data_IF_359047481505
#
_entry.id   IF_359047481505
#
_cell.length_a   1.000
_cell.length_b   1.000
_cell.length_c   1.000
_cell.angle_alpha   90.00
_cell.angle_beta   90.00
_cell.angle_gamma   90.00
#
_symmetry.space_group_name_H-M   'P 1'
#
loop_
_entity.id
_entity.type
_entity.pdbx_description
1 polymer ?
#
# COMPACT_ATOMS: atom_id res chain seq x y z
N UNK A 1 8.49 1.98 13.93
CA UNK A 1 8.05 1.86 15.20
C UNK A 1 7.25 0.89 15.42
N UNK A 2 7.55 0.09 16.57
CA UNK A 2 6.72 -0.88 17.17
C UNK A 2 5.80 -0.41 18.28
N UNK A 3 4.40 -0.69 18.25
CA UNK A 3 3.47 0.21 19.60
C UNK A 3 2.06 -0.76 19.06
N UNK A 4 2.84 -1.34 20.91
CA UNK A 4 0.98 -2.18 21.33
C UNK A 4 1.46 -3.64 20.13
N UNK A 5 3.08 -4.27 19.79
CA UNK A 5 3.17 -5.59 19.03
C UNK A 5 2.69 -5.31 17.76
N UNK A 6 2.46 -3.60 17.00
CA UNK A 6 2.41 -3.61 15.36
C UNK A 6 3.59 -2.89 15.09
N UNK A 7 3.50 -2.98 13.91
CA UNK A 7 4.60 -1.94 12.73
C UNK A 7 3.71 -0.30 12.49
N UNK A 8 4.09 0.49 13.43
CA UNK A 8 3.25 1.62 12.98
C UNK A 8 4.18 3.03 11.97
N UNK A 9 3.49 2.93 11.00
CA UNK A 9 4.22 4.26 10.14
C UNK A 9 4.39 5.12 10.34
N UNK A 10 2.96 5.44 10.98
CA UNK A 10 2.39 7.01 11.40
C UNK A 10 3.42 7.95 12.53
N UNK A 11 3.61 6.76 13.26
CA UNK A 11 4.61 7.26 14.38
C UNK A 11 5.93 7.65 14.06
N UNK A 12 6.54 6.57 13.06
CA UNK A 12 7.76 7.37 12.98
C UNK A 12 7.45 8.58 11.65
N UNK A 13 6.54 9.09 10.96
CA UNK A 13 5.97 9.39 10.12
C UNK A 13 6.16 11.21 10.89
N UNK A 14 4.90 11.07 12.06
CA UNK A 14 4.88 12.26 12.92
C UNK A 14 6.19 12.28 13.09
N UNK A 15 7.10 11.41 13.98
CA UNK A 15 8.31 12.19 14.49
C UNK A 15 9.25 12.60 13.56
N UNK A 16 9.40 12.01 12.35
CA UNK A 16 10.08 12.98 11.35
C UNK A 16 9.50 14.32 11.25
N UNK A 17 8.26 14.91 10.79
CA UNK A 17 7.74 16.17 10.62
C UNK A 17 7.81 16.66 11.97
N UNK A 18 8.26 16.60 13.08
CA UNK A 18 7.87 17.36 14.49
C UNK A 18 9.57 18.05 14.98
N UNK A 19 9.73 18.98 15.50
CA UNK A 19 10.43 19.98 15.83
C UNK A 19 11.92 18.77 16.53
N UNK A 20 12.88 19.09 16.30
CA UNK A 20 14.35 18.63 17.06
C UNK A 20 13.84 18.19 18.22
N UNK A 21 13.57 18.91 19.28
CA UNK A 21 13.30 18.94 20.66
C UNK A 21 11.98 17.34 20.90
N UNK A 22 11.05 17.79 20.38
CA UNK A 22 9.70 17.29 20.18
C UNK A 22 9.99 15.42 19.86
N UNK A 23 11.13 15.38 18.39
CA UNK A 23 11.05 14.39 18.28
C UNK A 23 12.32 13.69 18.96
N UNK A 24 13.32 14.51 19.77
CA UNK A 24 13.77 13.38 20.74
C UNK A 24 13.23 13.22 21.75
N UNK A 25 12.07 13.56 22.71
CA UNK A 25 11.30 13.54 23.42
C UNK A 25 10.06 11.91 22.71
N UNK A 26 10.04 11.91 21.14
CA UNK A 26 9.60 10.67 20.68
C UNK A 26 10.53 9.50 20.61
N UNK A 27 11.12 9.98 20.30
CA UNK A 27 12.83 8.90 20.10
C UNK A 27 12.76 8.12 21.18
N UNK A 28 12.56 8.51 23.03
CA UNK A 28 13.12 7.90 23.56
C UNK A 28 11.21 7.50 24.46
N UNK A 29 10.25 7.73 23.99
CA UNK A 29 9.75 7.01 24.67
C UNK A 29 8.55 5.85 23.65
N UNK A 30 9.02 5.88 22.25
CA UNK A 30 8.76 5.31 20.87
C UNK A 30 10.04 4.77 19.88
N UNK A 31 11.17 3.85 20.36
CA UNK A 31 12.12 3.77 19.40
C UNK A 31 12.05 3.29 18.23
N UNK A 32 12.59 3.78 17.03
CA UNK A 32 12.26 2.82 16.35
C UNK A 32 13.37 1.92 15.50
N UNK A 33 13.57 1.07 14.73
CA UNK A 33 13.86 0.26 14.30
C UNK A 33 14.05 0.14 12.86
N UNK A 34 15.40 -0.15 12.61
CA UNK A 34 16.28 -0.08 11.11
C UNK A 34 16.29 -1.45 10.78
N UNK A 35 15.29 -1.21 9.81
CA UNK A 35 15.02 -2.90 9.02
C UNK A 35 15.64 -2.48 7.54
N UNK A 36 16.43 -3.21 7.35
CA UNK A 36 17.53 -2.97 6.83
C UNK A 36 17.26 -4.70 5.28
N UNK A 37 17.46 -4.21 4.12
CA UNK A 37 16.40 -5.08 3.31
C UNK A 37 17.57 -5.25 1.83
N UNK A 38 19.02 -4.29 2.17
CA UNK A 38 19.90 -4.35 0.72
C UNK A 38 21.17 -3.79 0.99
N UNK A 39 21.91 -4.51 0.44
CA UNK A 39 23.20 -3.40 0.66
C UNK A 39 23.77 -2.91 -0.74
N UNK A 40 23.90 -1.68 -0.86
CA UNK A 40 24.13 -0.93 -2.24
C UNK A 40 25.69 -0.47 -2.24
N UNK A 41 26.08 -0.20 -1.37
CA UNK A 41 27.48 0.23 -1.33
C UNK A 41 28.02 -0.36 0.15
N UNK A 42 29.56 -0.95 -0.30
CA UNK A 42 30.27 -1.84 0.69
C UNK A 42 31.72 -0.93 1.18
N UNK A 43 32.10 -1.02 2.63
CA UNK A 43 33.45 0.21 2.99
C UNK A 43 34.16 -0.66 2.03
N UNK A 44 34.58 -2.05 1.72
CA UNK A 44 36.19 -2.52 0.82
C UNK A 44 35.34 -2.77 -0.76
N UNK A 45 34.43 -2.88 -0.93
CA UNK A 45 34.01 -3.47 -2.46
C UNK A 45 32.95 -2.48 -3.01
N UNK A 46 33.05 -1.04 -2.51
CA UNK A 46 32.47 0.12 -3.18
C UNK A 46 31.27 -0.18 -3.89
N UNK A 47 30.82 0.47 -5.04
CA UNK A 47 29.33 0.58 -5.59
C UNK A 47 28.97 -0.80 -5.98
N UNK A 48 28.16 -1.77 -4.91
CA UNK A 48 28.06 -3.17 -5.46
C UNK A 48 26.53 -2.98 -6.16
N UNK A 49 25.48 -2.17 -6.56
CA UNK A 49 24.37 -1.95 -7.45
C UNK A 49 24.76 -2.84 -8.28
N UNK A 50 25.90 -2.98 -9.55
CA UNK A 50 25.78 -3.86 -10.50
C UNK A 50 25.59 -5.10 -9.58
N UNK A 51 25.74 -6.13 -8.76
CA UNK A 51 25.70 -7.57 -8.65
C UNK A 51 24.53 -7.68 -8.01
N UNK A 52 24.24 -9.42 -8.55
CA UNK A 52 22.85 -10.01 -8.39
C UNK A 52 22.44 -9.67 -6.95
N UNK A 53 21.35 -9.62 -6.74
CA UNK A 53 20.24 -9.09 -5.17
C UNK A 53 20.70 -10.20 -4.79
N UNK A 54 21.09 -11.84 -4.85
CA UNK A 54 21.60 -12.56 -3.59
C UNK A 54 22.66 -12.46 -3.36
N UNK A 55 23.59 -11.94 -4.12
CA UNK A 55 25.07 -11.56 -3.37
C UNK A 55 25.02 -10.78 -2.65
N UNK A 56 24.21 -9.37 -3.22
CA UNK A 56 23.89 -8.01 -2.24
C UNK A 56 23.22 -8.40 -0.71
N UNK A 57 22.20 -9.66 -0.90
CA UNK A 57 21.91 -10.04 0.25
C UNK A 57 22.97 -10.61 1.66
N UNK A 58 23.53 -11.77 0.50
CA UNK A 58 24.82 -12.51 1.19
C UNK A 58 25.69 -11.37 2.14
N UNK A 59 25.75 -10.18 1.74
CA UNK A 59 26.86 -9.33 1.78
C UNK A 59 26.27 -9.05 2.56
N UNK A 60 24.94 -8.14 3.10
CA UNK A 60 24.41 -7.44 4.19
C UNK A 60 24.25 -8.27 4.97
N UNK A 61 23.89 -9.61 5.30
CA UNK A 61 23.87 -11.08 6.20
C UNK A 61 24.99 -10.70 6.80
N UNK A 62 26.43 -10.89 6.09
CA UNK A 62 27.49 -10.95 6.26
C UNK A 62 28.08 -9.50 7.33
N UNK A 63 27.65 -8.63 6.71
CA UNK A 63 28.25 -7.61 7.89
C UNK A 63 27.30 -7.28 8.93
N UNK A 64 26.19 -7.50 8.68
CA UNK A 64 25.30 -7.81 10.33
C UNK A 64 25.72 -8.80 11.33
N UNK A 65 26.38 -9.74 10.30
CA UNK A 65 26.97 -10.45 11.65
C UNK A 65 28.56 -10.12 12.29
N UNK A 66 29.14 -10.08 10.94
CA UNK A 66 30.76 -9.37 11.60
C UNK A 66 30.65 -8.32 13.03
N UNK A 67 29.90 -7.61 12.23
CA UNK A 67 29.90 -6.22 13.34
C UNK A 67 28.87 -6.52 14.65
N UNK A 68 28.35 -7.57 15.04
CA UNK A 68 27.64 -7.88 16.00
C UNK A 68 26.11 -7.17 15.97
N UNK A 69 25.86 -6.85 14.73
CA UNK A 69 24.13 -5.93 14.38
C UNK A 69 23.73 -6.43 14.72
N UNK A 70 23.21 -5.97 15.99
CA UNK A 70 21.21 -6.03 16.53
C UNK A 70 20.19 -4.60 16.72
N UNK A 71 19.00 -5.62 17.54
CA UNK A 71 17.90 -4.01 17.21
C UNK A 71 18.90 -3.33 18.17
N UNK A 72 18.66 -1.81 18.06
CA UNK A 72 17.52 -1.55 16.48
C UNK A 72 17.99 -1.58 14.99
N UNK A 73 19.18 -2.30 14.67
CA UNK A 73 19.44 -2.47 13.60
C UNK A 73 18.90 -4.11 13.09
N UNK A 74 18.18 -4.29 12.67
CA UNK A 74 17.92 -5.58 11.82
C UNK A 74 18.12 -6.30 10.07
N UNK A 75 18.28 -6.97 9.98
CA UNK A 75 17.75 -7.12 8.38
C UNK A 75 16.40 -7.62 8.60
N UNK A 76 16.13 -7.56 7.28
CA UNK A 76 14.47 -7.63 6.53
C UNK A 76 14.19 -9.08 6.81
N UNK A 77 13.53 -10.24 6.90
CA UNK A 77 13.42 -11.37 6.66
C UNK A 77 13.45 -11.79 5.20
N UNK A 78 13.89 -12.88 4.91
CA UNK A 78 14.15 -13.27 3.09
C UNK A 78 13.81 -14.98 3.90
N UNK A 79 13.31 -15.32 2.13
CA UNK A 79 12.75 -16.78 1.89
C UNK A 79 12.84 -16.89 0.60
N UNK A 80 13.31 -17.81 0.00
CA UNK A 80 12.96 -18.49 -1.30
C UNK A 80 11.86 -19.59 -1.09
N UNK A 81 11.93 -20.23 0.00
CA UNK A 81 10.93 -20.78 0.14
C UNK A 81 9.23 -20.45 -0.26
N UNK A 82 8.73 -20.59 -1.13
CA UNK A 82 7.09 -20.21 -1.20
C UNK A 82 6.20 -20.51 -0.23
N UNK A 83 5.96 -21.48 0.44
CA UNK A 83 5.31 -21.95 1.16
C UNK A 83 5.65 -21.09 2.67
N UNK A 84 6.91 -20.98 3.30
CA UNK A 84 7.31 -19.90 4.16
C UNK A 84 6.62 -18.89 3.73
N UNK A 85 7.36 -18.08 2.59
CA UNK A 85 6.83 -16.24 1.87
C UNK A 85 4.66 -16.14 2.58
N UNK A 86 4.10 -17.46 2.12
CA UNK A 86 2.65 -17.75 1.99
C UNK A 86 2.37 -17.63 3.51
N UNK A 87 2.88 -18.15 4.22
CA UNK A 87 3.05 -18.23 6.28
C UNK A 87 3.12 -17.13 6.37
N UNK A 88 4.24 -15.94 6.13
CA UNK A 88 4.53 -14.65 6.02
C UNK A 88 2.91 -13.88 5.94
N UNK A 89 3.21 -14.40 4.45
CA UNK A 89 1.69 -12.85 4.21
C UNK A 89 0.52 -13.37 4.79
N UNK A 90 0.06 -14.40 5.25
CA UNK A 90 -0.79 -14.82 5.77
C UNK A 90 -0.98 -14.40 7.53
N UNK A 91 0.09 -14.80 8.04
CA UNK A 91 0.28 -14.50 9.58
C UNK A 91 0.79 -13.06 10.15
N UNK A 92 1.65 -12.50 9.56
CA UNK A 92 2.03 -10.90 9.87
C UNK A 92 1.11 -9.76 9.57
N UNK A 93 -0.13 -10.20 9.16
CA UNK A 93 -0.81 -9.12 8.54
C UNK A 93 -1.26 -8.21 10.08
N UNK A 94 -1.83 -8.88 10.88
CA UNK A 94 -2.23 -8.10 12.32
C UNK A 94 -1.38 -7.90 12.82
N UNK A 95 0.17 -7.91 12.44
CA UNK A 95 1.50 -7.10 12.95
C UNK A 95 2.05 -5.76 12.37
N UNK A 96 0.82 -5.51 11.49
CA UNK A 96 0.78 -4.21 10.59
C UNK A 96 1.87 -4.15 9.35
N UNK A 97 2.18 -5.77 8.80
CA UNK A 97 2.77 -6.21 8.12
C UNK A 97 1.90 -5.68 6.38
N UNK A 98 2.16 -4.80 5.94
CA UNK A 98 1.34 -4.84 4.88
C UNK A 98 1.42 -5.31 3.19
N UNK A 99 2.45 -6.59 3.11
CA UNK A 99 2.43 -7.93 2.43
C UNK A 99 4.23 -8.20 2.03
N UNK A 100 4.61 -8.47 0.97
CA UNK A 100 5.58 -9.01 0.68
C UNK A 100 6.18 -8.38 -0.35
N UNK A 101 7.49 -7.96 0.09
CA UNK A 101 8.29 -7.23 -1.61
C UNK A 101 8.98 -8.74 -1.77
N UNK A 102 8.73 -9.23 -3.24
CA UNK A 102 9.07 -10.53 -4.66
C UNK A 102 9.99 -9.91 -4.95
N UNK A 103 11.78 -10.09 -5.15
CA UNK A 103 12.95 -9.84 -6.01
C UNK A 103 13.38 -10.94 -6.84
N UNK A 104 13.89 -10.82 -7.87
CA UNK A 104 14.82 -11.49 -9.17
C UNK A 104 16.02 -12.06 -8.00
N UNK A 105 16.50 -12.92 -7.91
CA UNK A 105 17.59 -13.42 -7.12
C UNK A 105 18.76 -12.33 -7.69
N UNK A 106 19.12 -13.38 -9.34
CA UNK A 106 19.41 -12.45 -10.17
C UNK A 106 19.71 -11.26 -10.47
N UNK A 107 18.67 -10.02 -10.39
CA UNK A 107 19.00 -8.71 -10.82
C UNK A 107 19.81 -8.02 -9.64
N UNK A 108 20.61 -7.25 -11.34
CA UNK A 108 21.05 -5.44 -10.54
C UNK A 108 19.91 -5.48 -9.87
N UNK A 109 20.92 -3.54 -8.91
CA UNK A 109 19.93 -2.91 -8.44
C UNK A 109 19.66 -2.07 -9.67
N UNK A 110 18.42 -1.34 -9.84
CA UNK A 110 18.08 -0.22 -10.91
C UNK A 110 17.23 0.46 -10.00
N UNK A 111 17.77 1.91 -9.38
CA UNK A 111 16.55 3.02 -8.78
C UNK A 111 15.83 3.15 -10.17
N UNK A 112 14.34 3.35 -9.70
CA UNK A 112 13.21 4.06 -10.70
C UNK A 112 12.82 3.01 -11.13
N UNK A 113 12.86 1.81 -11.36
CA UNK A 113 12.53 0.69 -11.94
C UNK A 113 11.65 0.16 -10.93
N UNK A 114 10.33 -0.45 -12.07
CA UNK A 114 9.39 -1.80 -11.39
C UNK A 114 10.28 -3.22 -11.21
N UNK A 115 10.85 -3.77 -10.96
CA UNK A 115 11.77 -4.71 -10.97
C UNK A 115 11.36 -5.62 -9.94
N UNK A 116 10.87 -5.18 -8.40
CA UNK A 116 10.48 -5.39 -7.03
C UNK A 116 8.83 -5.41 -7.24
N UNK A 117 8.19 -6.46 -7.01
CA UNK A 117 6.73 -6.72 -7.18
C UNK A 117 6.52 -6.53 -5.25
N UNK A 118 5.41 -5.66 -5.42
CA UNK A 118 4.95 -5.91 -3.79
C UNK A 118 3.94 -6.66 -4.56
N UNK A 119 4.05 -7.97 -3.17
CA UNK A 119 2.27 -8.20 -2.71
C UNK A 119 1.61 -8.19 -1.91
N UNK A 120 0.85 -6.89 -1.24
CA UNK A 120 0.26 -7.00 -0.31
C UNK A 120 -0.94 -7.05 -0.02
N UNK A 121 -1.53 -7.49 1.12
CA UNK A 121 -2.84 -7.84 1.53
C UNK A 121 -3.96 -6.56 0.78
N UNK A 122 -4.86 -7.19 -0.19
CA UNK A 122 -5.70 -6.38 -0.38
C UNK A 122 -7.40 -6.88 0.35
N UNK A 123 -7.44 -6.05 1.35
CA UNK A 123 -9.06 -6.42 1.68
C UNK A 123 -10.08 -5.89 0.90
N UNK A 124 -10.69 -6.78 -0.03
CA UNK A 124 -12.00 -6.44 -0.90
C UNK A 124 -13.01 -6.17 0.24
N UNK A 125 -13.78 -4.72 0.36
CA UNK A 125 -15.34 -4.58 0.61
C UNK A 125 -16.18 -4.38 -0.47
N UNK A 126 -17.57 -4.95 -0.07
CA UNK A 126 -18.69 -4.46 -1.20
C UNK A 126 -18.97 -3.04 -0.70
N UNK A 127 -19.19 -2.11 -1.77
CA UNK A 127 -19.54 -0.99 -1.70
C UNK A 127 -20.54 -0.48 -2.73
N UNK A 128 -21.60 0.11 -2.03
CA UNK A 128 -22.99 0.55 -3.09
C UNK A 128 -22.05 2.18 -3.92
N UNK A 129 -22.48 2.04 -5.16
CA UNK A 129 -22.52 2.94 -6.10
C UNK A 129 -23.65 4.00 -5.63
N UNK A 130 -23.41 5.18 -5.38
CA UNK A 130 -23.70 6.21 -5.39
C UNK A 130 -24.05 7.46 -6.40
N UNK A 131 -22.85 7.54 -7.14
CA UNK A 131 -22.49 8.53 -8.44
C UNK A 131 -21.40 8.12 -9.52
N UNK A 132 -20.92 8.58 -10.36
CA UNK A 132 -20.14 8.70 -10.98
C UNK A 132 -19.38 10.44 -11.48
N UNK A 133 -18.46 10.25 -11.94
CA UNK A 133 -17.67 11.65 -12.74
C UNK A 133 -17.68 10.93 -13.69
N UNK A 134 -17.44 12.53 -14.85
CA UNK A 134 -17.63 12.28 -16.63
C UNK A 134 -18.95 12.34 -16.89
N UNK A 135 -18.87 12.16 -18.21
CA UNK A 135 -20.31 11.30 -19.00
C UNK A 135 -20.71 9.87 -18.65
N UNK A 136 -21.80 10.15 -18.16
CA UNK A 136 -22.53 8.17 -17.67
C UNK A 136 -22.32 7.43 -18.71
N UNK A 137 -22.13 7.30 -20.01
CA UNK A 137 -21.95 6.73 -20.93
C UNK A 137 -20.83 6.12 -21.01
N UNK A 138 -19.69 6.93 -19.99
CA UNK A 138 -18.30 6.60 -20.13
C UNK A 138 -17.83 7.54 -18.56
N UNK A 139 -18.40 6.71 -17.73
CA UNK A 139 -17.69 7.15 -16.28
C UNK A 139 -16.19 7.52 -16.43
N UNK A 140 -15.86 7.99 -15.74
CA UNK A 140 -14.48 8.26 -15.12
C UNK A 140 -13.75 7.58 -13.89
N UNK A 141 -14.85 7.98 -13.04
CA UNK A 141 -14.91 7.76 -11.47
C UNK A 141 -16.02 7.15 -10.87
N UNK A 142 -16.11 6.35 -10.03
CA UNK A 142 -17.19 5.73 -9.73
C UNK A 142 -17.50 6.66 -8.00
N UNK A 143 -18.70 6.82 -7.29
CA UNK A 143 -18.36 7.50 -6.20
C UNK A 143 -19.10 6.36 -5.48
N UNK A 144 -18.62 5.42 -4.57
CA UNK A 144 -19.23 4.54 -3.78
C UNK A 144 -19.38 5.01 -2.33
N UNK A 145 -20.10 4.25 -1.39
CA UNK A 145 -21.00 4.16 -0.29
C UNK A 145 -20.08 3.03 0.40
N UNK A 146 -18.80 3.17 1.13
CA UNK A 146 -18.51 1.45 1.97
C UNK A 146 -18.80 1.39 3.07
N UNK A 147 -18.92 0.42 3.85
CA UNK A 147 -19.71 -0.23 4.88
C UNK A 147 -20.07 0.61 6.03
N UNK A 148 -18.69 1.23 6.24
CA UNK A 148 -18.70 2.16 7.40
C UNK A 148 -19.10 3.28 6.88
N UNK A 149 -20.49 3.47 5.98
CA UNK A 149 -20.90 4.77 5.86
C UNK A 149 -20.29 6.23 4.91
N UNK A 150 -18.90 5.87 4.93
CA UNK A 150 -18.22 6.26 4.08
C UNK A 150 -18.47 6.64 2.81
N UNK A 151 -18.36 8.19 1.97
CA UNK A 151 -18.56 8.31 0.88
C UNK A 151 -16.82 8.19 0.13
N UNK A 152 -16.99 7.95 -1.00
CA UNK A 152 -15.28 8.43 -1.97
C UNK A 152 -15.15 8.13 -3.48
N UNK A 153 -14.89 8.68 -4.14
CA UNK A 153 -14.29 8.18 -5.24
C UNK A 153 -13.68 7.26 -5.63
N UNK A 154 -13.69 6.73 -6.51
CA UNK A 154 -12.41 5.47 -7.03
C UNK A 154 -11.53 5.89 -7.79
N UNK A 155 -10.47 5.36 -8.03
CA UNK A 155 -9.41 5.71 -9.11
C UNK A 155 -10.49 5.76 -10.21
N UNK A 156 -9.46 6.36 -11.34
CA UNK A 156 -9.81 6.21 -12.71
C UNK A 156 -10.28 4.64 -13.29
N UNK A 157 -11.64 4.23 -13.78
CA UNK A 157 -12.27 3.25 -14.37
C UNK A 157 -11.14 2.89 -15.36
N UNK A 158 -10.78 1.75 -15.63
CA UNK A 158 -10.76 0.60 -16.37
C UNK A 158 -11.66 0.83 -18.02
N UNK A 159 -11.24 0.67 -18.77
CA UNK A 159 -12.34 1.11 -20.59
C UNK A 159 -12.78 -0.31 -20.36
N UNK A 160 -12.85 -1.72 -19.60
CA UNK A 160 -14.07 -2.61 -19.36
C UNK A 160 -14.66 -2.19 -18.20
N UNK A 161 -14.38 -2.39 -17.48
CA UNK A 161 -15.44 -1.05 -16.15
C UNK A 161 -16.28 -1.05 -16.31
N UNK A 162 -15.75 0.68 -16.93
CA UNK A 162 -16.28 1.87 -17.14
C UNK A 162 -17.84 1.51 -18.11
N UNK A 163 -17.36 0.44 -18.98
CA UNK A 163 -18.23 -0.04 -20.11
C UNK A 163 -19.40 -0.99 -19.64
N UNK A 164 -19.04 -1.53 -18.33
CA UNK A 164 -20.10 -2.85 -17.51
C UNK A 164 -20.66 -1.92 -16.92
N UNK A 165 -20.64 -0.84 -16.57
CA UNK A 165 -21.21 0.15 -15.48
C UNK A 165 -22.09 1.14 -15.63
N UNK A 166 -21.81 1.63 -17.28
CA UNK A 166 -22.16 2.67 -17.93
C UNK A 166 -24.06 2.48 -18.44
N UNK A 167 -24.59 1.42 -18.36
CA UNK A 167 -25.54 0.69 -18.30
C UNK A 167 -26.80 0.85 -17.32
N UNK A 168 -26.02 1.21 -16.07
CA UNK A 168 -26.62 1.54 -14.53
C UNK A 168 -26.77 3.01 -14.84
N UNK A 169 -25.56 3.82 -14.93
CA UNK A 169 -26.08 5.55 -15.17
C UNK A 169 -26.82 5.81 -16.03
N UNK A 170 -26.84 5.51 -17.34
CA UNK A 170 -27.73 6.14 -18.05
C UNK A 170 -29.37 5.89 -17.79
N UNK A 171 -29.91 7.19 -17.82
CA UNK A 171 -31.14 7.08 -17.33
C UNK A 171 -31.71 7.26 -16.14
N UNK A 172 -30.73 7.69 -15.05
CA UNK A 172 -31.65 8.45 -13.70
C UNK A 172 -30.89 9.82 -13.70
N UNK A 173 -31.90 10.53 -13.14
CA UNK A 173 -31.95 12.19 -13.04
C UNK A 173 -30.51 12.02 -11.99
N UNK A 174 -29.26 12.68 -12.71
CA UNK A 174 -28.23 13.11 -11.51
C UNK A 174 -28.21 14.51 -11.19
N UNK A 175 -28.02 14.53 -9.94
CA UNK A 175 -27.86 15.66 -9.19
C UNK A 175 -26.38 15.94 -9.09
N UNK A 176 -25.50 17.20 -8.80
CA UNK A 176 -24.45 17.68 -8.11
C UNK A 176 -24.34 17.23 -6.83
N UNK A 177 -23.37 16.19 -5.74
CA UNK A 177 -23.17 15.93 -4.69
C UNK A 177 -21.20 16.13 -4.50
N UNK A 178 -21.33 15.64 -3.27
CA UNK A 178 -20.07 15.47 -2.47
C UNK A 178 -19.87 14.54 -1.81
N UNK A 179 -18.47 13.81 -2.03
CA UNK A 179 -18.22 12.74 -0.99
C UNK A 179 -18.04 13.42 0.04
N UNK A 180 -18.01 12.43 1.50
CA UNK A 180 -17.18 12.59 2.33
C UNK A 180 -15.67 13.44 2.67
N UNK A 181 -14.91 13.48 1.37
CA UNK A 181 -13.58 14.16 1.52
C UNK A 181 -14.30 15.43 0.93
N UNK A 182 -15.42 15.81 0.33
CA UNK A 182 -15.44 16.81 -0.60
C UNK A 182 -15.19 17.18 -1.90
N UNK A 183 -14.82 15.89 -2.21
CA UNK A 183 -15.24 15.21 -4.19
C UNK A 183 -15.94 15.75 -4.59
N UNK A 184 -16.27 16.18 -6.11
CA UNK A 184 -17.99 16.58 -6.45
C UNK A 184 -17.95 15.73 -7.17
N UNK A 185 -19.06 15.04 -7.36
CA UNK A 185 -19.97 13.85 -8.18
C UNK A 185 -20.95 14.18 -8.97
N UNK A 186 -21.79 13.37 -9.89
CA UNK A 186 -22.91 13.60 -10.30
C UNK A 186 -23.72 12.02 -9.40
N UNK A 187 -24.47 12.64 -8.29
CA UNK A 187 -25.03 11.77 -7.44
C UNK A 187 -26.83 10.88 -8.01
N UNK A 188 -27.03 9.84 -8.62
CA UNK A 188 -27.59 8.97 -9.44
C UNK A 188 -28.59 8.61 -8.23
N UNK A 189 -30.17 8.94 -7.91
CA UNK A 189 -31.12 8.06 -7.47
C UNK A 189 -31.54 6.84 -7.76
N UNK A 190 -31.95 6.39 -6.82
CA UNK A 190 -31.99 4.77 -6.61
C UNK A 190 -31.31 3.64 -7.44
N UNK A 191 -29.82 3.83 -7.13
CA UNK A 191 -29.11 3.07 -8.18
C UNK A 191 -28.69 1.70 -7.32
N UNK A 192 -29.17 0.68 -7.80
CA UNK A 192 -28.77 -0.51 -7.41
C UNK A 192 -27.92 -1.50 -8.22
N UNK A 193 -26.53 -0.86 -7.24
CA UNK A 193 -25.44 -1.26 -8.19
C UNK A 193 -24.33 -1.32 -7.05
N UNK A 194 -24.05 -2.74 -6.70
CA UNK A 194 -22.64 -2.83 -6.02
C UNK A 194 -21.29 -3.27 -6.73
N UNK A 195 -19.99 -2.65 -6.19
CA UNK A 195 -19.00 -3.19 -6.85
C UNK A 195 -17.90 -3.74 -5.27
N UNK A 196 -17.61 -4.78 -5.93
CA UNK A 196 -15.93 -5.37 -5.05
C UNK A 196 -15.28 -3.89 -5.10
N UNK A 197 -14.72 -2.73 -3.94
CA UNK A 197 -13.43 -2.26 -3.73
C UNK A 197 -12.29 -2.57 -2.75
N UNK A 198 -11.18 -2.25 -3.22
CA UNK A 198 -9.98 -2.21 -2.59
C UNK A 198 -10.02 -1.09 -2.07
N UNK A 199 -10.52 -1.13 -0.79
CA UNK A 199 -10.90 0.34 0.28
C UNK A 199 -9.61 0.36 0.93
N UNK A 200 -8.32 1.11 0.12
CA UNK A 200 -6.89 1.34 1.24
C UNK A 200 -6.92 2.07 2.74
N UNK A 201 -6.16 1.71 3.38
CA UNK A 201 -6.00 1.63 5.01
C UNK A 201 -5.54 2.97 5.70
N UNK A 202 -5.08 4.06 4.51
CA UNK A 202 -4.39 5.06 4.55
C UNK A 202 -5.24 6.10 4.43
N UNK A 203 -4.55 7.09 4.95
CA UNK A 203 -4.95 8.75 4.66
C UNK A 203 -5.66 9.51 3.67
N UNK A 204 -4.99 8.74 2.34
CA UNK A 204 -5.61 8.98 1.31
C UNK A 204 -6.15 7.60 0.83
N UNK A 205 -7.02 7.01 1.23
CA UNK A 205 -7.74 5.45 1.09
C UNK A 205 -8.54 5.44 -0.17
N UNK A 206 -7.69 5.63 -1.11
CA UNK A 206 -7.84 5.77 -2.33
C UNK A 206 -8.52 3.73 -2.40
N UNK A 207 -10.01 3.79 -3.40
CA UNK A 207 -10.62 3.16 -3.49
C UNK A 207 -10.72 2.66 -4.90
N UNK A 208 -10.35 1.12 -5.03
CA UNK A 208 -10.36 1.16 -6.48
C UNK A 208 -11.13 0.12 -6.54
N UNK A 209 -12.10 0.04 -7.30
CA UNK A 209 -12.74 -1.10 -8.01
C UNK A 209 -12.06 -2.11 -8.68
N UNK A 210 -12.63 -3.41 -8.28
CA UNK A 210 -11.89 -4.68 -8.81
C UNK A 210 -13.01 -5.33 -9.65
N UNK A 211 -14.26 -5.21 -9.71
CA UNK A 211 -15.57 -5.78 -10.35
C UNK A 211 -16.54 -5.52 -9.83
N UNK A 212 -17.77 -5.19 -10.59
CA UNK A 212 -19.36 -5.05 -10.58
C UNK A 212 -19.56 -6.50 -9.72
N UNK A 213 -20.97 -6.26 -8.99
CA UNK A 213 -21.52 -7.71 -8.33
C UNK A 213 -22.65 -7.68 -9.10
#
# INVERSE_FOLDING_TARGET
>A
MFLAGRVDFSAAQSRANSTPARARLLAEAHPAHYAVFDCLRHPEHGDVRGWSYVRRRALLDHLLEEYGMGPPIQAVPTTTDVALARAWYESLQPHGIEGLVVKTGSATYRGGSRQWKKVRHAETVDATVIGYTGPAARPRNLAVRLPEGRTALSQTLTAPLAAQVAPHLTGGAATRSRTSGGDPYNKVQELHLEVEVLAGTTRHAVVTVTRTR
#
